data_IF_565628843892
#
_entry.id   IF_565628843892
#
_cell.length_a   1.000
_cell.length_b   1.000
_cell.length_c   1.000
_cell.angle_alpha   90.00
_cell.angle_beta   90.00
_cell.angle_gamma   90.00
#
_symmetry.space_group_name_H-M   'P 1'
#
loop_
_entity.id
_entity.type
_entity.pdbx_description
1 polymer ?
#
# COMPACT_ATOMS: atom_id res chain seq x y z
N UNK A 1 14.07 -22.14 1.80
CA UNK A 1 14.38 -21.02 1.72
C UNK A 1 14.13 -20.40 3.40
N UNK A 2 15.18 -19.91 4.24
CA UNK A 2 15.49 -19.29 5.38
C UNK A 2 14.93 -18.25 5.53
N UNK A 3 14.07 -17.67 6.66
CA UNK A 3 13.62 -16.17 6.65
C UNK A 3 14.65 -15.68 7.59
N UNK A 4 15.35 -14.63 7.22
CA UNK A 4 16.10 -13.71 8.47
C UNK A 4 15.15 -12.90 8.09
N UNK A 5 15.61 -12.39 9.60
CA UNK A 5 14.67 -11.83 10.97
C UNK A 5 14.62 -9.87 10.46
N UNK A 6 15.36 -9.63 9.11
CA UNK A 6 15.30 -8.09 9.16
C UNK A 6 15.38 -7.92 7.19
N UNK A 7 14.19 -7.42 6.65
CA UNK A 7 14.48 -7.29 5.37
C UNK A 7 14.94 -5.79 5.04
N UNK A 8 14.98 -4.85 6.32
CA UNK A 8 15.19 -3.75 6.09
C UNK A 8 17.23 -3.77 5.99
N UNK A 9 17.83 -4.23 6.83
CA UNK A 9 19.10 -4.79 7.29
C UNK A 9 19.75 -5.10 5.78
N UNK A 10 18.79 -6.45 5.16
CA UNK A 10 19.49 -7.37 4.23
C UNK A 10 19.39 -6.75 2.57
N UNK A 11 18.09 -5.89 2.26
CA UNK A 11 17.66 -5.31 1.19
C UNK A 11 18.36 -3.92 1.13
N UNK A 12 18.08 -3.14 2.43
CA UNK A 12 18.42 -1.69 1.70
C UNK A 12 19.98 -1.14 2.74
N UNK A 13 20.48 -2.13 2.63
CA UNK A 13 21.90 -1.71 3.66
C UNK A 13 21.84 -0.11 4.00
N UNK A 14 20.93 -0.41 4.86
CA UNK A 14 20.68 0.77 5.84
C UNK A 14 20.58 2.37 4.94
N UNK A 15 20.24 2.34 3.71
CA UNK A 15 20.17 3.72 2.86
C UNK A 15 18.75 3.14 1.87
N UNK A 16 17.74 4.47 2.60
CA UNK A 16 16.56 4.34 1.74
C UNK A 16 16.41 4.62 0.78
N UNK A 17 16.30 3.91 -0.29
CA UNK A 17 16.41 4.11 -2.06
C UNK A 17 14.97 5.32 -2.69
N UNK A 18 14.55 5.37 -1.69
CA UNK A 18 12.92 6.41 -1.76
C UNK A 18 12.36 5.86 -3.26
N UNK A 19 12.93 4.43 -4.37
CA UNK A 19 12.08 4.34 -5.44
C UNK A 19 10.96 3.60 -5.54
N UNK A 20 10.96 2.96 -4.07
CA UNK A 20 9.39 2.63 -3.81
C UNK A 20 8.08 3.10 -3.56
N UNK A 21 8.52 4.87 -3.24
CA UNK A 21 7.10 5.35 -2.36
C UNK A 21 7.00 6.60 -3.88
N UNK A 22 8.28 6.32 -4.81
CA UNK A 22 8.06 7.24 -6.13
C UNK A 22 7.21 6.61 -7.41
N UNK A 23 7.59 5.24 -7.48
CA UNK A 23 7.59 4.87 -8.71
C UNK A 23 6.17 3.92 -8.40
N UNK A 24 6.33 3.32 -7.52
CA UNK A 24 5.04 2.21 -7.56
C UNK A 24 3.62 2.49 -7.50
N UNK A 25 3.97 3.77 -6.70
CA UNK A 25 2.09 4.43 -6.32
C UNK A 25 2.00 5.35 -7.72
N UNK A 26 2.95 5.91 -8.38
CA UNK A 26 2.69 6.33 -9.73
C UNK A 26 2.33 5.32 -10.91
N UNK A 27 3.02 4.32 -10.69
CA UNK A 27 2.59 2.85 -11.75
C UNK A 27 1.03 2.46 -11.27
N UNK A 28 1.06 2.08 -9.83
CA UNK A 28 -0.38 1.68 -9.13
C UNK A 28 -1.39 2.97 -9.83
N UNK A 29 -1.44 3.91 -9.62
CA UNK A 29 -2.65 4.89 -10.28
C UNK A 29 -2.82 4.94 -11.68
N UNK A 30 -1.79 4.98 -12.25
CA UNK A 30 -1.55 4.88 -13.31
C UNK A 30 -2.50 3.34 -14.09
N UNK A 31 -2.47 2.33 -13.41
CA UNK A 31 -2.90 0.85 -13.68
C UNK A 31 -4.29 0.51 -13.37
N UNK A 32 -4.33 1.30 -12.02
CA UNK A 32 -6.03 1.36 -11.13
C UNK A 32 -6.74 2.29 -12.65
N UNK A 33 -6.64 3.27 -12.69
CA UNK A 33 -7.06 4.19 -13.64
C UNK A 33 -7.08 3.52 -15.25
N UNK A 34 -6.24 3.07 -15.94
CA UNK A 34 -6.42 1.74 -16.90
C UNK A 34 -7.16 0.91 -16.63
N UNK A 35 -7.26 0.12 -15.46
CA UNK A 35 -7.65 -1.34 -15.53
C UNK A 35 -9.23 -0.80 -15.34
N UNK A 36 -9.06 0.51 -14.44
CA UNK A 36 -11.16 1.00 -14.64
C UNK A 36 -11.81 1.61 -15.80
N UNK A 37 -10.70 1.81 -16.70
CA UNK A 37 -11.00 2.46 -17.89
C UNK A 37 -11.72 1.24 -19.07
N UNK A 38 -10.48 0.51 -18.80
CA UNK A 38 -10.88 -0.81 -19.95
C UNK A 38 -12.06 -2.04 -19.23
N UNK A 39 -12.53 -1.97 -18.06
CA UNK A 39 -13.53 -2.76 -17.32
C UNK A 39 -14.63 -1.65 -17.76
N UNK A 40 -14.71 -0.86 -17.78
CA UNK A 40 -15.90 0.42 -17.61
C UNK A 40 -16.07 0.15 -19.68
N UNK A 41 -15.19 0.26 -20.18
CA UNK A 41 -15.72 -0.04 -21.64
C UNK A 41 -15.87 -1.44 -22.19
N UNK A 42 -14.96 -2.25 -21.63
CA UNK A 42 -15.66 -3.74 -21.75
C UNK A 42 -17.29 -4.18 -21.38
N UNK A 43 -17.35 -3.27 -19.92
CA UNK A 43 -19.05 -3.54 -19.40
C UNK A 43 -20.27 -2.80 -20.50
N UNK A 44 -19.66 -1.50 -21.01
CA UNK A 44 -20.50 -0.78 -21.71
C UNK A 44 -20.98 -1.62 -23.37
N UNK A 45 -19.61 -1.86 -23.70
CA UNK A 45 -19.52 -2.75 -25.12
C UNK A 45 -20.25 -4.01 -24.95
N UNK A 46 -20.28 -4.90 -23.43
CA UNK A 46 -21.56 -6.33 -23.68
C UNK A 46 -22.88 -5.44 -23.18
N UNK A 47 -23.11 -4.72 -22.66
CA UNK A 47 -24.31 -3.86 -22.57
C UNK A 47 -25.14 -3.24 -23.61
N UNK A 48 -23.90 -2.88 -24.60
CA UNK A 48 -24.11 -1.84 -25.83
C UNK A 48 -25.03 -0.17 -25.66
N UNK A 49 -24.05 0.05 -24.73
CA UNK A 49 -24.43 1.64 -23.83
C UNK A 49 -23.15 1.94 -24.48
N UNK A 50 -23.05 3.52 -24.21
CA UNK A 50 -22.09 4.41 -24.29
C UNK A 50 -21.75 4.62 -23.80
N UNK A 51 -20.02 4.97 -23.39
CA UNK A 51 -18.91 4.54 -22.36
C UNK A 51 -18.55 5.74 -22.25
N UNK A 52 -18.75 6.70 -21.36
CA UNK A 52 -18.16 8.24 -20.76
C UNK A 52 -17.53 8.20 -19.95
N UNK A 53 -16.12 8.32 -20.15
CA UNK A 53 -14.72 8.70 -19.49
C UNK A 53 -15.08 9.33 -17.96
N UNK A 54 -14.70 9.01 -17.06
CA UNK A 54 -14.84 9.86 -15.87
C UNK A 54 -13.45 9.88 -15.32
N UNK A 55 -12.75 11.33 -15.56
CA UNK A 55 -11.80 11.94 -14.88
C UNK A 55 -11.58 11.86 -13.50
N UNK A 56 -12.32 12.20 -12.62
CA UNK A 56 -12.50 11.78 -11.15
C UNK A 56 -12.15 10.66 -10.49
N UNK A 57 -12.34 9.52 -11.34
CA UNK A 57 -11.18 8.07 -11.22
C UNK A 57 -10.37 8.49 -10.92
N UNK A 58 -9.40 8.85 -11.54
CA UNK A 58 -8.14 9.21 -11.56
C UNK A 58 -7.58 10.41 -10.69
N UNK A 59 -8.26 11.04 -10.46
CA UNK A 59 -8.23 12.04 -9.33
C UNK A 59 -8.70 11.47 -8.10
N UNK A 60 -9.40 10.64 -7.98
CA UNK A 60 -9.89 9.80 -6.57
C UNK A 60 -8.23 8.54 -6.09
N UNK A 61 -7.85 7.88 -7.25
CA UNK A 61 -6.51 7.38 -7.32
C UNK A 61 -5.51 7.77 -7.03
N UNK A 62 -5.16 9.15 -7.68
CA UNK A 62 -4.18 10.13 -7.43
C UNK A 62 -4.18 10.09 -5.65
N UNK A 63 -5.22 10.67 -5.39
CA UNK A 63 -5.34 11.31 -3.76
C UNK A 63 -5.02 10.06 -2.99
N UNK A 64 -6.06 9.35 -3.36
CA UNK A 64 -5.73 7.95 -2.20
C UNK A 64 -4.56 7.07 -2.32
N UNK A 65 -3.96 7.12 -3.42
CA UNK A 65 -2.43 6.17 -3.45
C UNK A 65 -1.53 7.09 -2.99
N UNK A 66 -1.34 8.17 -2.90
CA UNK A 66 -0.52 8.90 -2.16
C UNK A 66 -0.65 9.08 -0.87
N UNK A 67 -1.67 9.84 -1.05
CA UNK A 67 -2.09 9.97 1.05
C UNK A 67 -1.52 8.76 1.72
N UNK A 68 -1.86 7.22 0.74
CA UNK A 68 -1.72 6.11 1.54
C UNK A 68 -0.06 6.09 0.97
N UNK A 69 0.84 6.03 0.36
CA UNK A 69 2.18 5.86 0.64
C UNK A 69 2.70 6.93 0.77
N UNK A 70 2.17 8.24 1.55
CA UNK A 70 3.08 8.89 1.95
C UNK A 70 2.96 9.76 2.82
N UNK A 71 1.35 10.23 3.06
CA UNK A 71 1.15 11.27 4.37
C UNK A 71 0.73 9.92 5.60
N UNK A 72 0.56 8.62 5.33
CA UNK A 72 -0.29 7.88 6.54
C UNK A 72 1.35 7.26 6.73
N UNK A 73 2.18 6.97 6.14
CA UNK A 73 3.52 6.80 6.71
C UNK A 73 4.21 7.51 8.03
N UNK A 74 3.94 8.97 7.22
CA UNK A 74 5.03 9.77 7.97
C UNK A 74 3.94 10.03 9.36
N UNK A 75 2.61 9.79 9.43
CA UNK A 75 1.89 10.40 10.37
C UNK A 75 2.14 8.92 11.17
N UNK A 76 2.51 7.74 10.97
CA UNK A 76 2.78 6.42 11.58
C UNK A 76 4.15 6.81 12.19
N UNK A 77 4.85 7.16 11.43
CA UNK A 77 6.15 7.46 12.30
C UNK A 77 6.38 8.59 13.07
N UNK A 78 5.58 9.52 12.84
CA UNK A 78 5.54 10.56 14.07
C UNK A 78 4.78 9.91 15.15
N UNK A 79 4.14 9.70 15.13
CA UNK A 79 3.28 8.67 16.37
C UNK A 79 4.74 7.36 16.66
N UNK A 80 5.11 6.72 15.95
CA UNK A 80 6.51 6.18 16.89
C UNK A 80 7.55 7.24 17.44
N UNK A 81 8.13 7.98 16.76
CA UNK A 81 9.12 8.70 16.99
C UNK A 81 8.36 9.63 18.50
N UNK A 82 7.44 10.17 18.30
CA UNK A 82 7.15 11.21 19.40
C UNK A 82 6.08 10.69 20.38
N UNK A 83 5.55 9.80 20.32
CA UNK A 83 4.55 8.69 21.43
C UNK A 83 5.05 7.91 21.61
N UNK A 84 6.08 6.79 21.51
CA UNK A 84 6.30 5.24 21.00
C UNK A 84 7.67 5.34 22.09
N UNK A 85 8.66 6.40 21.63
CA UNK A 85 9.82 7.02 21.95
C UNK A 85 11.11 5.94 21.23
N UNK A 86 10.40 5.34 19.86
CA UNK A 86 11.39 4.55 18.77
C UNK A 86 12.22 5.70 18.26
N UNK A 87 13.68 5.11 18.58
CA UNK A 87 14.58 5.89 18.46
C UNK A 87 15.46 5.30 16.92
N UNK A 88 16.14 5.73 16.40
CA UNK A 88 17.18 5.27 15.50
C UNK A 88 16.36 4.76 14.17
N UNK A 89 15.03 5.07 13.92
CA UNK A 89 14.20 4.41 12.71
C UNK A 89 14.30 5.68 11.95
N UNK A 90 14.66 6.45 10.90
CA UNK A 90 14.33 7.63 9.79
C UNK A 90 13.09 7.60 9.20
N UNK A 91 12.47 8.15 9.17
CA UNK A 91 11.51 8.71 7.93
C UNK A 91 11.46 8.22 7.00
N UNK A 92 12.30 7.81 6.07
CA UNK A 92 12.22 7.56 4.43
C UNK A 92 11.75 5.85 4.45
N UNK A 93 12.71 4.97 5.72
CA UNK A 93 12.63 3.46 5.73
C UNK A 93 11.07 3.60 5.67
N UNK A 94 10.13 4.49 6.99
CA UNK A 94 8.58 3.63 7.22
C UNK A 94 8.07 4.23 5.57
N UNK A 95 8.75 5.29 5.06
CA UNK A 95 7.87 5.32 3.97
C UNK A 95 8.21 4.70 2.30
N UNK A 96 8.93 3.85 2.56
CA UNK A 96 9.72 2.76 1.29
C UNK A 96 8.67 1.69 1.47
N UNK A 97 8.38 1.12 3.27
CA UNK A 97 8.15 0.23 3.63
C UNK A 97 6.79 0.01 2.64
N UNK A 98 6.42 0.99 3.04
CA UNK A 98 4.56 1.71 2.47
C UNK A 98 4.55 1.74 1.43
N UNK A 99 5.51 2.04 0.87
CA UNK A 99 5.77 1.90 -0.77
C UNK A 99 6.00 0.60 -1.78
N UNK A 100 6.71 -0.15 -1.25
CA UNK A 100 6.43 -1.57 -1.36
C UNK A 100 5.15 -2.51 -1.14
N UNK A 101 4.54 -2.20 0.14
CA UNK A 101 3.43 -2.58 0.24
C UNK A 101 2.29 -2.47 -0.69
N UNK A 102 2.48 -1.34 -1.71
CA UNK A 102 1.75 -1.03 -2.35
C UNK A 102 1.79 -1.88 -3.89
N UNK A 103 2.94 -2.58 -3.98
CA UNK A 103 3.70 -3.68 -5.18
C UNK A 103 2.54 -4.78 -5.71
N UNK A 104 1.87 -5.44 -4.26
CA UNK A 104 0.74 -6.24 -4.60
C UNK A 104 -0.41 -5.89 -5.14
N UNK A 105 -1.02 -4.69 -5.66
CA UNK A 105 -2.25 -4.28 -5.97
C UNK A 105 -2.03 -3.95 -7.58
N UNK A 106 -0.71 -3.91 -8.05
CA UNK A 106 -0.07 -3.48 -9.43
C UNK A 106 -0.76 -4.53 -10.19
N UNK A 107 -0.51 -6.28 -9.91
CA UNK A 107 -0.74 -7.26 -10.97
C UNK A 107 -2.68 -8.10 -9.97
N UNK A 108 -2.79 -6.96 -8.99
CA UNK A 108 -4.60 -7.22 -9.21
C UNK A 108 -5.44 -6.53 -9.69
N UNK A 109 -5.11 -5.04 -9.45
CA UNK A 109 -5.60 -3.84 -10.50
C UNK A 109 -5.47 -5.00 -12.36
N UNK A 110 -4.63 -5.20 -12.77
CA UNK A 110 -4.27 -6.12 -13.93
C UNK A 110 -5.20 -7.06 -13.98
N UNK A 111 -5.51 -7.76 -13.44
CA UNK A 111 -6.23 -9.29 -12.89
C UNK A 111 -7.95 -8.96 -12.16
N UNK A 112 -8.22 -7.42 -11.92
CA UNK A 112 -9.80 -7.13 -11.89
C UNK A 112 -9.72 -6.37 -12.95
N UNK A 113 -9.56 -6.73 -14.33
CA UNK A 113 -10.10 -5.74 -15.26
C UNK A 113 -11.52 -6.77 -16.40
N UNK A 114 -11.71 -7.97 -15.99
CA UNK A 114 -12.68 -9.00 -16.70
C UNK A 114 -13.97 -7.98 -15.44
N UNK A 115 -15.68 -7.93 -16.29
CA UNK A 115 -16.16 -7.84 -15.22
C UNK A 115 -16.86 -8.31 -14.50
N UNK A 116 -16.30 -9.37 -13.52
CA UNK A 116 -16.93 -10.23 -12.50
C UNK A 116 -16.32 -9.23 -11.50
N UNK A 117 -17.53 -9.11 -10.49
CA UNK A 117 -17.68 -8.40 -8.85
C UNK A 117 -16.87 -9.48 -8.47
N UNK A 118 -17.37 -10.33 -8.36
CA UNK A 118 -16.67 -12.13 -7.71
C UNK A 118 -15.28 -11.87 -7.18
N UNK A 119 -14.91 -12.18 -9.41
CA UNK A 119 -13.16 -11.86 -9.06
C UNK A 119 -12.71 -10.82 -8.54
N UNK A 120 -13.19 -9.70 -8.59
CA UNK A 120 -12.30 -8.27 -8.77
C UNK A 120 -12.28 -8.48 -6.87
N UNK A 121 -13.34 -8.72 -5.81
CA UNK A 121 -13.87 -8.74 -4.73
C UNK A 121 -12.86 -9.97 -3.97
N UNK A 122 -12.30 -10.65 -4.63
CA UNK A 122 -11.38 -11.62 -3.90
C UNK A 122 -9.93 -11.45 -4.48
N UNK A 123 -9.74 -11.11 -5.24
CA UNK A 123 -8.60 -10.32 -5.87
C UNK A 123 -8.19 -9.22 -4.54
N UNK A 124 -9.24 -8.57 -4.47
CA UNK A 124 -8.82 -7.13 -3.61
C UNK A 124 -8.52 -7.64 -2.21
N UNK A 125 -9.43 -8.71 -1.58
CA UNK A 125 -8.55 -9.15 -0.37
C UNK A 125 -8.04 -9.82 0.09
N UNK A 126 -6.97 -10.64 -1.47
CA UNK A 126 -6.15 -11.35 -1.49
C UNK A 126 -5.07 -10.34 -1.56
N UNK A 127 -5.12 -9.32 -2.33
CA UNK A 127 -4.18 -7.78 -2.15
C UNK A 127 -3.92 -7.27 -1.15
N UNK A 128 -4.97 -7.27 -0.09
CA UNK A 128 -5.23 -6.58 0.60
C UNK A 128 -4.59 -7.43 2.58
N UNK A 129 -4.60 -8.99 2.31
CA UNK A 129 -4.27 -9.55 3.20
C UNK A 129 -2.51 -9.91 2.75
N UNK A 130 -2.35 -9.89 2.23
CA UNK A 130 -0.66 -10.04 1.42
C UNK A 130 -0.12 -8.64 1.72
N UNK A 131 -0.72 -7.45 1.60
CA UNK A 131 -0.43 -6.01 1.67
C UNK A 131 -0.18 -5.89 3.34
N UNK A 132 -1.34 -6.14 3.99
CA UNK A 132 -1.44 -6.04 5.77
C UNK A 132 -0.44 -7.01 6.26
N UNK A 133 -0.04 -8.31 5.71
CA UNK A 133 0.50 -9.53 6.52
C UNK A 133 2.06 -8.48 6.16
N UNK A 134 2.46 -7.60 5.21
CA UNK A 134 3.86 -7.81 4.84
C UNK A 134 3.97 -6.00 5.72
N UNK A 135 3.24 -5.51 5.83
CA UNK A 135 3.47 -4.63 6.94
C UNK A 135 3.74 -4.74 8.10
N UNK A 136 2.30 -5.82 8.54
CA UNK A 136 2.57 -6.27 10.23
C UNK A 136 3.85 -6.67 10.72
N UNK A 137 4.19 -8.12 9.47
CA UNK A 137 5.30 -8.37 9.78
C UNK A 137 6.94 -7.25 9.68
N UNK A 138 6.81 -6.41 9.06
CA UNK A 138 7.80 -5.55 9.42
C UNK A 138 8.10 -4.27 10.16
N UNK A 139 6.64 -3.80 10.91
CA UNK A 139 6.33 -2.83 11.97
C UNK A 139 6.60 -3.40 13.30
N UNK A 140 6.21 -5.23 13.31
CA UNK A 140 5.57 -5.56 14.68
C UNK A 140 7.24 -5.86 15.29
N UNK A 141 8.60 -6.18 14.53
CA UNK A 141 9.83 -5.97 15.17
C UNK A 141 10.35 -4.78 15.74
N UNK A 142 9.86 -3.79 15.11
CA UNK A 142 9.92 -2.36 15.11
C UNK A 142 9.55 -1.69 16.78
N UNK A 143 8.03 -1.88 16.72
CA UNK A 143 7.00 -1.74 17.81
C UNK A 143 7.77 -2.40 18.93
N UNK A 144 7.49 -3.72 19.19
CA UNK A 144 8.15 -4.72 20.04
C UNK A 144 9.29 -4.18 20.65
N UNK A 145 10.26 -3.47 19.93
CA UNK A 145 11.79 -2.82 20.98
C UNK A 145 11.67 -1.61 21.01
N UNK A 146 10.45 -1.13 21.00
CA UNK A 146 9.76 0.48 21.75
C UNK A 146 9.72 0.55 23.14
N UNK A 147 10.23 1.55 23.43
CA UNK A 147 10.17 1.69 24.70
C UNK A 147 8.78 1.35 25.83
N UNK A 148 7.82 2.44 25.10
CA UNK A 148 6.38 2.25 25.51
C UNK A 148 5.48 1.11 24.96
N UNK A 149 4.98 0.00 25.90
CA UNK A 149 4.48 -0.90 25.93
C UNK A 149 3.01 -0.85 24.80
N UNK A 150 2.35 0.28 24.78
CA UNK A 150 1.40 0.77 23.84
C UNK A 150 1.93 0.93 22.59
N UNK A 151 3.42 0.95 21.99
CA UNK A 151 3.07 1.16 20.49
C UNK A 151 2.72 0.20 19.88
N UNK A 152 2.49 -1.13 20.52
CA UNK A 152 1.42 -2.22 20.08
C UNK A 152 0.45 -1.42 19.67
N UNK A 153 -0.27 -0.81 20.48
CA UNK A 153 -1.68 -0.10 19.40
C UNK A 153 -1.61 1.10 18.13
N UNK A 154 -0.02 1.54 17.59
CA UNK A 154 0.13 1.54 16.08
C UNK A 154 -0.45 0.56 14.95
N UNK A 155 0.08 -0.85 15.79
CA UNK A 155 -0.27 -2.19 14.69
C UNK A 155 -1.94 -2.01 14.35
N UNK A 156 -2.93 -1.76 15.48
CA UNK A 156 -4.33 -1.70 15.45
C UNK A 156 -4.69 -0.75 14.47
N UNK A 157 -3.79 0.47 14.90
CA UNK A 157 -4.02 1.70 13.80
C UNK A 157 -3.94 1.28 12.44
N UNK A 158 -2.72 0.70 12.24
CA UNK A 158 -1.83 0.27 11.05
C UNK A 158 -3.25 -0.44 10.08
N UNK A 159 -3.49 -1.29 10.91
CA UNK A 159 -4.57 -2.41 10.53
C UNK A 159 -6.13 -1.65 10.04
N UNK A 160 -6.55 -0.70 11.24
CA UNK A 160 -7.67 -0.13 10.77
C UNK A 160 -7.25 0.73 9.63
N UNK A 161 -6.66 1.33 9.30
CA UNK A 161 -5.93 2.88 8.22
C UNK A 161 -5.48 1.93 7.13
N UNK A 162 -5.60 0.59 7.41
CA UNK A 162 -5.07 -0.05 5.68
C UNK A 162 -6.33 0.02 5.05
N UNK A 163 -6.83 0.74 3.99
CA UNK A 163 -7.39 0.53 2.62
C UNK A 163 -7.48 1.41 2.19
#
# INVERSE_FOLDING_TARGET
>A
MYPKNDYVEVVLAGQPDLYGPSWLPTTLIFILFFASSLSGALTSYLHLQSYDYDFSKLSLAVGLVYVYALALPACIWAAMRYWAGVEGRPIPEIINLYGYSVTVFIPVALLSIPPFPFLRSIMALGAFGLSLGFLVRNLYPVLAAAPAKTARILLIAVVGLHV
#
